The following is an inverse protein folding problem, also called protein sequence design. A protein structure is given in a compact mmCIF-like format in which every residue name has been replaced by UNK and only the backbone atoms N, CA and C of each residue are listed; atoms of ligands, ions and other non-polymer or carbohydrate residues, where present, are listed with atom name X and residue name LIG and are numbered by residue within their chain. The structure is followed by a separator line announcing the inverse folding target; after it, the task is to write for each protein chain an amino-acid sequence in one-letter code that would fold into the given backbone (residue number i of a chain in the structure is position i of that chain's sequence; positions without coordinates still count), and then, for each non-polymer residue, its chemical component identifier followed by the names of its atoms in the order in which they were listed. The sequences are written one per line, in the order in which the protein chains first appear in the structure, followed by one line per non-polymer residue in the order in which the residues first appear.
data_IF_134108118793
#
_entry.id   IF_134108118793
#
_cell.length_a   1.000
_cell.length_b   1.000
_cell.length_c   1.000
_cell.angle_alpha   90.00
_cell.angle_beta   90.00
_cell.angle_gamma   90.00
#
_symmetry.space_group_name_H-M   'P 1'
#
loop_
_entity.id
_entity.type
_entity.pdbx_description
1 polymer ?
#
# COMPACT_ATOMS: atom_id res chain seq x y z
N UNK A 1 -23.06 -50.05 -6.21
CA UNK A 1 -23.04 -49.23 -6.02
C UNK A 1 -22.70 -48.66 -5.41
N UNK A 2 -21.58 -48.65 -4.87
CA UNK A 2 -20.06 -48.09 -3.72
C UNK A 2 -19.15 -47.23 -4.39
N UNK A 3 -18.83 -47.79 -6.39
CA UNK A 3 -17.69 -46.90 -7.08
C UNK A 3 -18.10 -45.64 -7.20
N UNK A 4 -19.33 -45.40 -7.20
CA UNK A 4 -19.94 -43.75 -7.99
C UNK A 4 -19.52 -42.97 -6.49
N UNK A 5 -19.57 -43.24 -5.08
CA UNK A 5 -19.87 -42.73 -3.83
C UNK A 5 -17.69 -42.61 -3.78
N UNK A 6 -16.98 -43.09 -4.23
CA UNK A 6 -15.47 -43.42 -3.97
C UNK A 6 -15.06 -41.84 -5.26
N UNK A 7 -15.70 -42.76 -6.27
CA UNK A 7 -15.21 -41.27 -7.53
C UNK A 7 -15.66 -39.27 -6.99
N UNK A 8 -16.76 -39.41 -6.24
CA UNK A 8 -17.56 -38.16 -5.50
C UNK A 8 -16.56 -37.86 -4.47
N UNK A 9 -15.78 -38.37 -3.95
CA UNK A 9 -14.81 -38.14 -2.53
C UNK A 9 -13.73 -37.74 -3.04
N UNK A 10 -13.08 -38.67 -4.28
CA UNK A 10 -11.79 -37.83 -5.00
C UNK A 10 -12.12 -36.62 -5.47
N UNK A 11 -12.89 -36.56 -6.03
CA UNK A 11 -13.02 -35.10 -6.43
C UNK A 11 -13.26 -33.91 -5.85
N UNK A 12 -13.81 -33.87 -4.78
CA UNK A 12 -14.02 -33.00 -3.86
C UNK A 12 -12.97 -32.02 -3.23
N UNK A 13 -11.77 -32.08 -3.71
CA UNK A 13 -10.11 -31.57 -3.22
C UNK A 13 -9.91 -30.52 -3.96
N UNK A 14 -10.86 -30.87 -5.31
CA UNK A 14 -10.20 -30.24 -6.57
C UNK A 14 -11.41 -29.26 -6.60
N UNK A 15 -12.40 -28.95 -6.08
CA UNK A 15 -13.26 -27.92 -6.19
C UNK A 15 -13.48 -26.69 -5.33
N UNK A 16 -12.48 -26.99 -4.52
CA UNK A 16 -11.91 -25.82 -2.87
C UNK A 16 -10.50 -25.15 -3.17
N UNK A 17 -10.15 -24.60 -3.99
CA UNK A 17 -8.55 -23.69 -4.16
C UNK A 17 -8.46 -22.91 -2.74
N UNK A 18 -8.25 -23.63 -1.66
CA UNK A 18 -7.64 -22.90 -0.17
C UNK A 18 -6.20 -22.42 -0.72
N UNK A 19 -5.04 -23.35 -1.55
CA UNK A 19 -4.31 -22.63 -2.15
C UNK A 19 -3.83 -21.54 -2.99
N UNK A 20 -3.37 -20.57 -2.36
CA UNK A 20 -2.96 -18.93 -3.64
C UNK A 20 -1.78 -19.90 -4.06
N UNK A 21 -1.35 -21.00 -4.19
CA UNK A 21 -0.11 -21.29 -5.26
C UNK A 21 -0.67 -21.41 -6.35
N UNK A 22 -0.40 -21.16 -7.68
CA UNK A 22 -0.65 -21.75 -9.09
C UNK A 22 -0.26 -23.22 -9.04
N UNK A 23 -1.67 -23.58 -10.02
CA UNK A 23 -1.57 -25.66 -9.82
C UNK A 23 -2.52 -25.81 -11.10
N UNK A 24 -3.19 -26.84 -11.06
CA UNK A 24 -3.81 -27.52 -12.38
C UNK A 24 -5.02 -26.66 -12.34
N UNK A 25 -5.69 -25.87 -11.11
CA UNK A 25 -6.87 -25.19 -11.56
C UNK A 25 -6.73 -23.29 -11.44
N UNK A 26 -5.49 -22.57 -11.36
CA UNK A 26 -4.81 -21.57 -11.34
C UNK A 26 -3.70 -21.19 -12.12
N UNK A 27 -3.68 -20.35 -13.13
CA UNK A 27 -2.46 -20.30 -13.81
C UNK A 27 -1.75 -18.76 -13.13
N UNK A 28 -0.46 -18.83 -13.10
CA UNK A 28 0.63 -18.41 -12.50
C UNK A 28 0.25 -16.45 -12.66
N UNK A 29 -0.71 -15.72 -13.61
CA UNK A 29 -1.13 -14.84 -14.14
C UNK A 29 -2.48 -14.35 -13.14
N UNK A 30 -3.15 -16.00 -12.93
CA UNK A 30 -4.23 -15.30 -11.38
C UNK A 30 -3.63 -15.70 -10.14
N UNK A 31 -2.75 -16.19 -9.33
CA UNK A 31 -2.32 -16.49 -8.52
C UNK A 31 -1.55 -14.87 -8.46
N UNK A 32 -0.55 -14.41 -9.24
CA UNK A 32 -0.06 -12.97 -8.96
C UNK A 32 -1.08 -11.71 -8.89
N UNK A 33 -2.37 -11.89 -9.03
CA UNK A 33 -3.76 -10.76 -9.08
C UNK A 33 -4.33 -11.60 -7.55
N UNK A 34 -3.72 -12.27 -6.76
CA UNK A 34 -4.01 -12.11 -5.33
C UNK A 34 -2.78 -11.27 -4.44
N UNK A 35 -3.94 -10.66 -3.34
CA UNK A 35 -2.82 -10.35 -2.09
C UNK A 35 -2.96 -11.27 -1.14
N UNK A 36 -1.94 -11.98 -0.70
CA UNK A 36 -2.56 -13.05 0.57
C UNK A 36 -2.43 -12.09 1.86
N UNK A 37 -2.95 -12.46 2.70
CA UNK A 37 -2.51 -12.33 3.73
C UNK A 37 -2.62 -13.32 5.11
N UNK A 38 -1.97 -13.57 6.49
CA UNK A 38 -1.91 -14.69 7.13
C UNK A 38 -2.40 -14.35 7.97
N UNK A 39 -3.29 -14.53 8.91
CA UNK A 39 -3.79 -13.89 9.83
C UNK A 39 -4.32 -15.52 10.88
N UNK A 40 -4.21 -15.34 12.34
CA UNK A 40 -4.55 -15.81 13.27
C UNK A 40 -5.95 -16.35 12.72
N UNK A 41 -6.59 -17.48 13.29
CA UNK A 41 -8.14 -17.97 12.69
C UNK A 41 -9.25 -17.11 13.80
N UNK A 42 -8.48 -16.28 14.97
CA UNK A 42 -9.48 -15.57 15.74
C UNK A 42 -9.87 -13.58 15.25
N UNK A 43 -8.47 -13.53 14.64
CA UNK A 43 -8.38 -12.58 13.85
C UNK A 43 -9.42 -12.17 12.60
N UNK A 44 -9.05 -13.76 11.46
CA UNK A 44 -9.56 -14.21 10.79
C UNK A 44 -11.04 -14.19 10.77
N UNK A 45 -11.51 -15.27 12.06
CA UNK A 45 -12.91 -14.95 11.65
C UNK A 45 -13.64 -13.71 11.93
N UNK A 46 -13.41 -12.65 12.95
CA UNK A 46 -13.65 -11.62 13.37
C UNK A 46 -14.09 -10.32 11.89
N UNK A 47 -12.60 -10.85 11.25
CA UNK A 47 -12.86 -10.06 9.94
C UNK A 47 -13.56 -10.40 8.83
N UNK A 48 -13.84 -11.75 9.04
CA UNK A 48 -14.42 -12.48 7.52
C UNK A 48 -15.54 -13.55 8.50
N UNK A 49 -16.91 -12.72 8.43
CA UNK A 49 -17.51 -13.61 9.59
C UNK A 49 -18.42 -14.72 8.58
N UNK A 50 -18.06 -16.08 9.20
CA UNK A 50 -18.74 -17.41 8.62
C UNK A 50 -18.14 -17.86 7.41
N UNK A 51 -16.75 -17.32 6.61
CA UNK A 51 -16.05 -17.78 5.83
C UNK A 51 -14.71 -18.69 6.07
N UNK A 52 -14.71 -18.43 7.43
CA UNK A 52 -13.76 -19.37 8.49
C UNK A 52 -14.54 -19.77 9.72
N UNK A 53 -14.04 -21.40 9.55
CA UNK A 53 -14.25 -22.37 10.64
C UNK A 53 -13.51 -21.78 12.15
N UNK A 54 -13.51 -21.50 13.03
CA UNK A 54 -13.35 -21.12 14.16
C UNK A 54 -13.07 -22.96 14.87
N UNK A 55 -11.73 -23.31 15.25
CA UNK A 55 -11.97 -24.33 16.05
C UNK A 55 -13.07 -24.80 17.34
N UNK A 56 -13.78 -25.24 17.40
CA UNK A 56 -14.93 -25.35 18.72
C UNK A 56 -13.79 -25.75 19.66
N UNK A 57 -14.40 -25.05 20.63
CA UNK A 57 -13.05 -24.74 21.99
C UNK A 57 -13.01 -25.84 22.93
N UNK A 58 -12.92 -27.07 22.45
CA UNK A 58 -12.66 -28.18 23.44
C UNK A 58 -11.64 -28.85 22.72
N UNK A 59 -9.93 -28.83 23.13
CA UNK A 59 -8.93 -29.36 22.49
C UNK A 59 -8.10 -29.54 21.44
N UNK A 60 -8.26 -28.27 20.87
CA UNK A 60 -7.71 -28.09 19.45
C UNK A 60 -5.91 -27.01 20.42
N UNK A 61 -5.40 -27.30 20.54
CA UNK A 61 -4.70 -26.35 21.18
C UNK A 61 -3.11 -26.20 19.97
N UNK A 62 -3.91 -26.59 18.64
CA UNK A 62 -3.04 -25.77 17.72
C UNK A 62 -3.23 -24.53 17.57
N UNK A 63 -2.02 -24.02 17.27
CA UNK A 63 -1.97 -22.46 16.57
C UNK A 63 -2.12 -22.35 14.94
N UNK A 64 -3.98 -22.49 14.16
CA UNK A 64 -4.22 -22.39 13.30
C UNK A 64 -3.89 -21.08 12.14
N UNK A 65 -2.87 -20.88 11.43
CA UNK A 65 -2.90 -19.74 10.93
C UNK A 65 -3.82 -20.16 9.69
N UNK A 66 -4.62 -18.87 9.02
CA UNK A 66 -5.42 -19.36 7.65
C UNK A 66 -4.94 -17.90 7.00
N UNK A 67 -4.55 -18.04 5.41
CA UNK A 67 -4.20 -17.52 4.35
C UNK A 67 -5.53 -17.18 3.95
N UNK A 68 -5.67 -15.37 3.92
CA UNK A 68 -6.87 -14.89 3.54
C UNK A 68 -6.38 -14.54 2.19
N UNK A 69 -6.80 -14.67 0.95
CA UNK A 69 -6.37 -13.98 -0.10
C UNK A 69 -7.77 -12.92 -0.99
N UNK A 70 -7.15 -12.10 -0.98
CA UNK A 70 -7.99 -10.79 -2.15
C UNK A 70 -7.55 -11.02 -2.99
N UNK A 71 -8.30 -10.82 -3.96
CA UNK A 71 -7.86 -10.29 -5.38
C UNK A 71 -7.27 -8.94 -5.39
N UNK A 72 -6.78 -8.51 -5.79
CA UNK A 72 -5.60 -7.21 -5.94
C UNK A 72 -6.62 -6.78 -6.52
N UNK A 73 -7.55 -5.40 -5.90
CA UNK A 73 -8.70 -4.66 -6.69
C UNK A 73 -7.95 -4.21 -8.05
N UNK A 74 -8.96 -4.33 -8.73
CA UNK A 74 -9.30 -3.66 -10.00
C UNK A 74 -8.17 -4.67 -11.50
N UNK A 75 -9.35 -5.45 -12.04
CA UNK A 75 -8.76 -6.14 -13.39
C UNK A 75 -8.30 -4.56 -14.72
N UNK A 76 -7.33 -4.64 -15.20
CA UNK A 76 -7.06 -3.92 -16.45
C UNK A 76 -8.10 -3.43 -17.17
N UNK A 77 -8.76 -2.21 -17.61
CA UNK A 77 -9.67 -2.12 -18.02
C UNK A 77 -10.86 -1.69 -17.02
N UNK A 78 -11.09 -1.80 -15.79
CA UNK A 78 -12.09 -1.34 -14.74
C UNK A 78 -11.39 -0.22 -14.26
N UNK A 79 -9.82 0.23 -14.56
CA UNK A 79 -9.07 1.42 -13.57
C UNK A 79 -9.86 2.51 -15.14
N UNK A 80 -9.50 4.08 -14.55
CA UNK A 80 -9.36 4.99 -15.71
C UNK A 80 -7.96 5.07 -16.21
N UNK A 81 -8.14 5.42 -17.74
CA UNK A 81 -6.90 5.62 -19.23
C UNK A 81 -5.69 6.08 -18.01
N UNK A 82 -6.13 7.36 -16.77
CA UNK A 82 -5.58 7.79 -16.49
C UNK A 82 -4.71 6.84 -15.52
N UNK A 83 -5.53 6.78 -14.79
CA UNK A 83 -4.87 5.41 -13.14
C UNK A 83 -3.60 4.49 -13.89
N UNK A 84 -3.83 3.74 -15.02
CA UNK A 84 -3.48 2.72 -15.90
C UNK A 84 -2.06 3.38 -16.37
N UNK A 85 -2.19 4.55 -16.22
CA UNK A 85 -0.66 5.91 -17.14
C UNK A 85 0.15 5.57 -16.28
N UNK A 86 -0.49 6.22 -15.14
CA UNK A 86 0.47 6.37 -13.62
C UNK A 86 0.91 4.91 -13.20
N UNK A 87 0.34 3.80 -13.23
CA UNK A 87 0.53 2.76 -12.74
C UNK A 87 1.74 1.55 -13.90
N UNK A 88 1.48 2.12 -14.94
CA UNK A 88 1.83 1.42 -15.83
C UNK A 88 3.73 1.45 -15.38
N UNK A 89 4.14 3.07 -15.11
CA UNK A 89 5.20 3.19 -15.04
C UNK A 89 5.59 3.63 -13.63
N UNK A 90 4.88 3.22 -12.18
CA UNK A 90 5.22 3.44 -11.12
C UNK A 90 6.48 3.47 -10.71
N UNK A 91 6.95 1.82 -10.92
CA UNK A 91 8.02 1.23 -10.05
C UNK A 91 9.23 2.50 -10.71
N UNK A 92 9.22 2.40 -11.46
CA UNK A 92 10.40 3.54 -12.81
C UNK A 92 10.64 4.58 -11.69
N UNK A 93 9.64 5.30 -11.62
CA UNK A 93 8.97 7.08 -11.34
C UNK A 93 9.31 6.91 -10.37
N UNK A 94 8.90 5.93 -9.31
CA UNK A 94 9.28 6.23 -8.12
C UNK A 94 10.64 5.78 -7.47
N UNK A 95 11.23 4.68 -8.20
CA UNK A 95 12.48 4.56 -7.90
C UNK A 95 13.76 6.35 -8.51
N UNK A 96 13.43 6.65 -9.72
CA UNK A 96 13.69 7.91 -9.88
C UNK A 96 13.48 9.20 -8.82
N UNK A 97 12.18 9.30 -8.80
CA UNK A 97 12.03 10.07 -7.35
C UNK A 97 13.00 9.80 -5.91
N UNK A 98 13.32 8.83 -5.51
CA UNK A 98 13.70 8.67 -4.14
C UNK A 98 15.24 8.43 -4.70
N UNK A 99 15.76 8.12 -5.54
CA UNK A 99 16.94 8.69 -5.86
C UNK A 99 17.04 9.92 -5.49
N UNK A 100 16.42 11.09 -6.77
CA UNK A 100 16.35 12.31 -6.47
C UNK A 100 16.43 12.77 -5.16
N UNK A 101 15.34 12.20 -4.21
CA UNK A 101 15.11 12.25 -2.59
C UNK A 101 16.72 12.35 -1.55
N UNK A 102 17.25 11.51 -2.08
CA UNK A 102 18.48 10.89 -1.37
C UNK A 102 19.36 11.68 -1.96
N UNK A 103 19.73 12.04 -3.06
CA UNK A 103 20.98 12.99 -3.72
C UNK A 103 20.54 14.83 -3.54
N UNK A 104 19.23 15.02 -3.65
CA UNK A 104 19.10 16.36 -3.01
C UNK A 104 19.28 16.77 -1.86
N UNK A 105 19.08 15.58 -0.63
CA UNK A 105 18.94 16.26 0.60
C UNK A 105 19.89 14.69 1.16
N UNK A 106 21.33 14.82 0.99
CA UNK A 106 22.13 13.50 1.79
C UNK A 106 22.14 13.52 2.76
N UNK A 107 22.37 14.91 3.94
CA UNK A 107 21.95 15.10 5.09
C UNK A 107 20.79 14.35 5.90
N UNK A 108 19.49 13.79 4.97
CA UNK A 108 18.42 13.06 5.81
C UNK A 108 18.58 11.94 5.69
N UNK A 109 19.57 11.05 5.28
CA UNK A 109 20.17 9.72 4.74
C UNK A 109 19.78 8.78 6.27
N UNK A 110 20.34 9.50 7.44
CA UNK A 110 20.24 8.86 8.43
C UNK A 110 19.14 9.18 9.29
N UNK A 111 18.15 9.57 9.10
CA UNK A 111 16.72 10.21 9.36
C UNK A 111 15.73 8.78 8.99
N UNK A 112 14.87 8.84 10.07
CA UNK A 112 12.93 8.12 9.68
C UNK A 112 12.70 8.58 8.36
N UNK A 113 12.21 7.88 7.46
CA UNK A 113 11.32 8.36 6.35
C UNK A 113 10.24 7.79 6.53
N UNK A 114 9.31 8.91 6.35
CA UNK A 114 7.70 8.51 6.33
C UNK A 114 6.97 8.88 4.69
N UNK A 115 5.85 8.17 4.24
CA UNK A 115 6.19 8.07 2.90
C UNK A 115 4.17 8.30 2.92
N UNK A 116 4.08 9.44 2.31
CA UNK A 116 2.09 9.82 1.90
C UNK A 116 2.40 10.05 0.64
N UNK A 117 1.34 9.14 0.05
CA UNK A 117 0.49 9.92 -1.71
C UNK A 117 -0.75 10.77 -1.08
N UNK A 118 -0.41 11.77 -2.05
CA UNK A 118 -1.81 12.40 -2.18
C UNK A 118 -2.79 12.19 -3.95
N UNK A 119 -2.85 11.23 -3.54
CA UNK A 119 -3.82 10.53 -5.35
C UNK A 119 -5.63 10.48 -5.22
N UNK A 120 -6.28 10.67 -5.94
CA UNK A 120 -7.62 10.95 -5.91
C UNK A 120 -8.16 9.53 -5.65
N UNK A 121 -7.72 8.17 -6.17
CA UNK A 121 -7.79 7.13 -6.09
C UNK A 121 -7.51 6.53 -4.66
N UNK A 122 -7.72 6.02 -3.84
CA UNK A 122 -7.86 5.36 -2.61
C UNK A 122 -6.40 4.16 -2.54
N UNK A 123 -7.22 3.10 -3.85
CA UNK A 123 -6.60 2.04 -4.17
C UNK A 123 -4.91 2.26 -5.14
N UNK A 124 -5.48 3.49 -5.54
CA UNK A 124 -3.65 3.46 -6.46
C UNK A 124 -3.13 4.48 -5.43
N UNK A 125 -3.69 5.78 -3.96
CA UNK A 125 -3.00 5.93 -3.20
C UNK A 125 -2.36 4.47 -2.96
N UNK A 126 -3.04 3.95 -2.20
CA UNK A 126 -1.96 2.19 -1.60
C UNK A 126 -0.62 2.10 -2.17
N UNK A 127 -1.15 2.10 -3.85
CA UNK A 127 0.06 1.27 -4.34
C UNK A 127 1.02 2.36 -4.37
N UNK A 128 0.81 3.77 -5.10
CA UNK A 128 1.84 4.65 -4.90
C UNK A 128 2.92 4.54 -3.56
N UNK A 129 1.95 4.44 -2.25
CA UNK A 129 2.89 4.81 -1.35
C UNK A 129 3.36 3.27 -0.86
N UNK A 130 2.76 2.12 -1.05
CA UNK A 130 3.78 0.92 -1.55
C UNK A 130 4.81 0.75 -2.16
N UNK A 131 4.97 1.20 -3.60
CA UNK A 131 6.26 1.42 -4.06
C UNK A 131 7.33 2.25 -3.51
N UNK A 132 6.85 3.62 -3.19
CA UNK A 132 7.36 4.66 -2.39
C UNK A 132 8.60 4.06 -1.40
N UNK A 133 7.63 3.54 -0.45
CA UNK A 133 8.38 2.54 0.49
C UNK A 133 9.39 1.95 0.09
N UNK A 134 8.95 0.59 -1.13
CA UNK A 134 9.65 0.10 -1.56
C UNK A 134 11.34 0.77 -2.14
N UNK A 135 10.78 1.44 -3.01
CA UNK A 135 12.01 2.21 -3.55
C UNK A 135 13.36 2.88 -2.60
N UNK A 136 12.45 3.70 -1.19
CA UNK A 136 13.35 4.06 -0.08
C UNK A 136 13.98 2.75 0.74
N UNK A 137 13.36 1.59 0.78
CA UNK A 137 14.02 0.94 1.40
C UNK A 137 14.92 0.01 0.82
N UNK A 138 14.75 0.13 -0.60
CA UNK A 138 15.54 -0.74 -1.60
C UNK A 138 17.25 -0.15 -1.66
N UNK A 139 17.11 1.51 -1.32
CA UNK A 139 18.24 2.54 -1.25
C UNK A 139 18.82 2.56 0.68
N UNK A 140 18.46 1.06 1.15
CA UNK A 140 19.03 1.18 2.15
C UNK A 140 18.39 2.52 3.49
N UNK A 141 17.46 2.96 3.19
CA UNK A 141 16.90 4.32 4.34
C UNK A 141 16.14 3.39 5.13
N UNK A 142 15.87 3.66 6.36
CA UNK A 142 14.78 3.60 7.35
C UNK A 142 13.73 4.02 7.14
N UNK A 143 11.99 2.98 6.56
CA UNK A 143 11.16 3.94 6.24
C UNK A 143 10.21 3.19 7.41
N UNK A 144 9.45 3.96 8.18
CA UNK A 144 8.63 3.86 9.14
C UNK A 144 6.96 3.75 8.48
N UNK A 145 6.04 3.02 9.32
CA UNK A 145 5.07 2.33 8.62
C UNK A 145 4.02 3.36 9.30
N UNK A 146 4.42 4.44 10.04
CA UNK A 146 3.88 5.47 11.01
C UNK A 146 2.85 6.56 9.42
N UNK A 147 1.65 7.19 9.65
CA UNK A 147 1.02 8.06 9.13
C UNK A 147 1.42 9.39 9.71
N UNK A 148 1.75 10.90 9.05
CA UNK A 148 1.95 11.86 9.59
C UNK A 148 0.34 12.39 9.66
N UNK A 149 0.40 12.84 11.20
CA UNK A 149 -1.06 13.18 11.19
C UNK A 149 -1.37 14.28 10.84
N UNK A 150 -2.42 15.12 10.15
CA UNK A 150 -2.90 16.31 9.31
C UNK A 150 -3.62 16.39 10.78
N UNK A 151 -4.35 17.28 11.03
CA UNK A 151 -5.44 17.87 11.88
C UNK A 151 -6.32 18.29 10.96
N UNK A 152 -7.70 18.91 11.43
CA UNK A 152 -8.72 18.86 10.62
C UNK A 152 -8.71 20.00 9.79
N UNK A 153 -8.00 21.28 10.66
CA UNK A 153 -7.62 22.60 9.71
C UNK A 153 -6.91 22.35 8.80
N UNK A 154 -6.11 21.61 8.36
CA UNK A 154 -4.71 21.18 7.66
C UNK A 154 -4.98 20.39 6.50
N UNK A 155 -6.46 20.04 6.54
CA UNK A 155 -6.80 19.49 5.52
C UNK A 155 -7.93 20.57 4.62
N UNK A 156 -8.07 21.53 5.37
CA UNK A 156 -8.36 23.19 4.30
C UNK A 156 -7.30 23.56 4.06
N UNK A 157 -6.13 23.32 4.46
CA UNK A 157 -4.68 24.20 3.77
C UNK A 157 -4.68 23.10 2.54
N UNK A 158 -4.88 21.71 2.10
CA UNK A 158 -4.08 21.44 0.96
C UNK A 158 -5.50 21.02 -0.13
N UNK A 159 -6.66 21.78 0.25
CA UNK A 159 -7.91 21.43 -0.77
C UNK A 159 -8.12 23.07 -0.81
N UNK A 160 -8.12 24.18 -0.25
CA UNK A 160 -8.17 25.27 -0.58
C UNK A 160 -6.65 25.99 -1.27
N UNK A 161 -5.71 26.22 -1.23
CA UNK A 161 -4.51 26.82 -2.12
C UNK A 161 -4.22 25.53 -3.12
N UNK A 162 -3.46 26.59 -3.72
CA UNK A 162 -2.21 26.20 -4.90
C UNK A 162 -1.76 25.04 -4.48
N UNK A 163 -1.26 23.60 -5.28
CA UNK A 163 0.09 23.10 -4.34
C UNK A 163 1.63 23.81 -4.24
N UNK A 164 1.73 24.55 -5.11
CA UNK A 164 3.18 25.37 -4.75
C UNK A 164 2.80 25.90 -3.32
N UNK A 165 1.44 26.16 -2.77
CA UNK A 165 2.08 27.03 -1.79
C UNK A 165 1.06 26.04 -0.35
N UNK A 166 0.23 25.08 -0.58
CA UNK A 166 -0.13 24.35 0.00
C UNK A 166 0.52 23.04 0.69
N UNK A 167 1.19 22.44 0.04
CA UNK A 167 2.48 21.80 0.69
C UNK A 167 3.64 22.53 1.39
N UNK A 168 4.24 23.35 1.73
CA UNK A 168 5.11 23.92 2.37
C UNK A 168 4.11 24.80 3.50
N UNK A 169 3.02 24.98 3.14
CA UNK A 169 2.56 25.10 4.54
C UNK A 169 1.81 24.29 5.39
N UNK A 170 1.54 22.92 5.03
CA UNK A 170 1.18 21.67 5.17
C UNK A 170 2.89 21.55 6.22
N UNK A 171 3.86 21.58 5.21
CA UNK A 171 5.27 20.68 6.30
C UNK A 171 5.40 22.14 7.45
N UNK A 172 5.37 23.20 7.11
CA UNK A 172 5.39 23.70 8.48
C UNK A 172 4.44 23.82 9.72
N UNK A 173 3.46 23.52 9.42
CA UNK A 173 2.26 22.81 10.02
C UNK A 173 2.55 21.02 10.96
N UNK A 174 3.16 20.83 10.36
CA UNK A 174 3.63 18.86 10.64
C UNK A 174 4.51 19.20 11.89
N UNK A 175 5.30 20.56 11.15
CA UNK A 175 6.63 20.59 12.77
C UNK A 175 5.76 21.51 13.39
N UNK A 176 4.57 21.89 13.46
CA UNK A 176 4.35 22.73 14.57
C UNK A 176 3.11 21.92 15.61
N UNK A 177 2.54 20.76 14.85
CA UNK A 177 1.44 20.40 15.44
C UNK A 177 2.04 18.80 15.77
N UNK A 178 3.86 18.73 15.61
CA UNK A 178 4.14 17.14 16.09
C UNK A 178 3.59 16.39 15.24
N UNK A 179 3.38 16.55 14.07
CA UNK A 179 2.60 15.28 13.11
C UNK A 179 3.83 15.03 13.02
N UNK A 180 4.96 15.04 12.43
CA UNK A 180 6.35 15.05 11.93
C UNK A 180 7.15 15.34 13.02
N UNK A 181 7.79 14.54 13.56
CA UNK A 181 8.64 14.85 14.69
C UNK A 181 10.33 15.03 13.89
N UNK A 182 11.38 15.73 15.00
CA UNK A 182 12.50 16.28 14.52
C UNK A 182 13.78 15.66 13.30
N UNK A 183 13.23 13.84 13.96
CA UNK A 183 14.17 13.07 13.04
C UNK A 183 13.47 12.12 12.06
N UNK A 184 12.42 13.17 11.65
CA UNK A 184 11.27 12.49 10.70
C UNK A 184 11.23 13.05 9.31
N UNK A 185 11.40 12.60 8.48
CA UNK A 185 11.31 12.87 6.43
C UNK A 185 10.31 12.17 6.04
N UNK A 186 9.03 13.78 5.48
CA UNK A 186 7.70 12.82 5.21
C UNK A 186 8.52 12.98 3.42
N UNK A 187 8.66 11.92 2.60
CA UNK A 187 8.75 11.81 1.37
C UNK A 187 7.29 11.70 0.66
N UNK A 188 6.66 12.82 0.10
CA UNK A 188 5.21 12.73 -0.20
C UNK A 188 4.91 12.72 -2.32
N UNK A 189 4.23 11.97 -2.60
CA UNK A 189 4.01 11.68 -4.05
C UNK A 189 3.06 12.47 -4.08
N UNK A 190 2.54 13.08 -5.32
CA UNK A 190 1.61 14.39 -5.43
C UNK A 190 1.05 13.95 -6.95
N UNK A 191 -0.14 13.68 -7.02
CA UNK A 191 -0.83 14.37 -8.35
C UNK A 191 -1.37 15.64 -8.16
N UNK A 192 -0.94 16.15 -9.24
CA UNK A 192 -0.95 17.94 -9.27
C UNK A 192 -2.22 18.30 -9.69
N UNK A 193 -2.23 17.86 -11.41
CA UNK A 193 -3.10 17.78 -11.92
C UNK A 193 -3.72 16.20 -12.35
N UNK A 194 -5.20 16.16 -12.20
CA UNK A 194 -5.82 15.01 -12.67
C UNK A 194 -5.55 14.58 -14.52
N UNK A 195 -5.01 15.52 -14.84
CA UNK A 195 -4.74 15.47 -16.38
C UNK A 195 -3.42 14.93 -16.73
N UNK A 196 -2.50 15.22 -15.56
CA UNK A 196 -1.59 14.99 -15.71
C UNK A 196 -0.83 13.53 -15.45
N UNK A 197 -0.30 12.44 -16.31
CA UNK A 197 0.16 11.33 -15.83
C UNK A 197 1.38 11.11 -15.10
N UNK A 198 1.78 12.10 -14.71
CA UNK A 198 3.02 12.39 -14.05
C UNK A 198 3.01 12.39 -12.40
N UNK A 199 3.63 11.79 -11.47
CA UNK A 199 3.79 11.60 -10.30
C UNK A 199 4.92 13.00 -9.71
N UNK A 200 4.31 14.17 -9.26
CA UNK A 200 5.50 14.85 -8.29
C UNK A 200 6.41 14.39 -6.92
N UNK A 201 7.21 14.60 -6.43
CA UNK A 201 7.04 14.46 -5.27
C UNK A 201 7.70 15.79 -4.53
N UNK A 202 7.51 15.84 -3.55
CA UNK A 202 8.73 16.67 -2.17
C UNK A 202 9.18 16.19 -0.86
N UNK A 203 9.63 16.80 -0.09
CA UNK A 203 10.37 16.44 0.76
C UNK A 203 9.89 17.79 2.01
N UNK A 204 9.38 16.88 2.97
CA UNK A 204 9.13 17.87 4.40
C UNK A 204 9.77 16.94 5.32
N UNK A 205 10.67 18.06 6.00
CA UNK A 205 11.81 18.01 7.05
C UNK A 205 12.05 19.10 7.92
N UNK A 206 12.08 18.96 9.30
CA UNK A 206 12.00 20.20 10.15
C UNK A 206 11.13 21.24 9.56
N UNK A 207 10.08 21.25 8.73
CA UNK A 207 8.95 22.36 8.47
C UNK A 207 9.38 22.86 7.38
N UNK A 208 10.88 22.47 6.63
CA UNK A 208 11.16 23.02 5.11
C UNK A 208 10.64 22.42 4.13
N UNK A 209 10.01 22.41 3.12
CA UNK A 209 9.06 22.20 2.15
C UNK A 209 10.39 21.91 0.85
N UNK A 210 10.52 20.91 -0.04
CA UNK A 210 11.86 20.91 -1.07
C UNK A 210 10.83 19.87 -2.19
N UNK A 211 10.89 20.81 -3.01
CA UNK A 211 10.29 19.96 -4.42
C UNK A 211 11.14 19.34 -5.19
N UNK A 212 11.32 18.17 -5.53
CA UNK A 212 11.92 17.01 -6.37
C UNK A 212 12.18 16.83 -7.58
N UNK A 213 11.08 16.94 -8.31
CA UNK A 213 10.91 17.45 -9.82
C UNK A 213 9.54 17.41 -10.33
#
# INVERSE_FOLDING_TARGET
MEIVLLISLVLLPFVVPTDPAPGLTRSKTQSRRLECERLSAEIASRRYPGRIVTSDGRGDFTERSVVVCRERLLRPGLRTAHDEAILSSLDARVTELAIAAESLRPDLADRTWLVEAYYPSAPVTTKISFAAKNALMNRGLQVSDRVPILATGDVEVLTRMAPDEAYPAACQRYLATGGLREDDVLFALISRDRRETNLHAGLCAQGQWVWLK
#
